data_IF_632496968568
#
_entry.id   IF_632496968568
#
_cell.length_a   1.000
_cell.length_b   1.000
_cell.length_c   1.000
_cell.angle_alpha   90.00
_cell.angle_beta   90.00
_cell.angle_gamma   90.00
#
_symmetry.space_group_name_H-M   'P 1'
#
loop_
_entity.id
_entity.type
_entity.pdbx_description
1 polymer ?
#
# COMPACT_ATOMS: atom_id res chain seq x y z
N UNK A 1 -25.18 20.46 20.94
CA UNK A 1 -25.11 19.16 21.51
C UNK A 1 -24.70 18.60 22.22
N UNK A 2 -24.61 17.65 22.97
CA UNK A 2 -24.37 17.25 24.84
C UNK A 2 -23.11 18.09 25.53
N UNK A 3 -22.04 18.34 24.32
CA UNK A 3 -20.50 18.97 24.57
C UNK A 3 -20.97 20.34 25.22
N UNK A 4 -21.62 21.39 23.74
CA UNK A 4 -21.64 22.82 24.38
C UNK A 4 -22.99 22.95 25.28
N UNK A 5 -22.78 22.04 26.66
CA UNK A 5 -24.09 22.60 27.34
C UNK A 5 -23.15 22.50 28.40
N UNK A 6 -22.85 23.53 29.46
CA UNK A 6 -22.90 23.81 30.13
C UNK A 6 -22.27 22.63 31.35
N UNK A 7 -20.79 22.62 32.21
CA UNK A 7 -20.98 21.00 32.78
C UNK A 7 -21.93 21.20 33.79
N UNK A 8 -22.12 22.08 34.48
CA UNK A 8 -23.19 23.17 35.52
C UNK A 8 -24.70 22.46 35.36
N UNK A 9 -25.44 22.72 34.26
CA UNK A 9 -26.11 22.18 34.20
C UNK A 9 -26.24 20.52 34.00
N UNK A 10 -25.49 20.04 33.51
CA UNK A 10 -25.74 18.69 33.02
C UNK A 10 -25.01 17.47 34.20
N UNK A 11 -24.02 18.52 35.15
CA UNK A 11 -24.34 17.99 36.39
C UNK A 11 -25.20 17.24 37.59
N UNK A 12 -26.13 19.20 37.12
CA UNK A 12 -27.50 19.18 38.05
C UNK A 12 -28.54 18.08 37.19
N UNK A 13 -28.65 17.78 36.45
CA UNK A 13 -29.69 17.16 35.56
C UNK A 13 -29.21 15.44 35.96
N UNK A 14 -28.07 15.17 35.54
CA UNK A 14 -27.20 13.64 35.88
C UNK A 14 -27.04 13.56 36.98
N UNK A 15 -27.35 14.43 38.49
CA UNK A 15 -26.90 14.23 39.98
C UNK A 15 -25.95 13.59 40.01
N UNK A 16 -24.38 14.46 39.31
CA UNK A 16 -23.43 13.59 39.13
C UNK A 16 -22.25 14.86 39.57
N UNK A 17 -21.06 14.22 40.02
CA UNK A 17 -20.33 15.36 40.27
C UNK A 17 -19.52 15.70 39.14
N UNK A 18 -19.82 17.32 39.58
CA UNK A 18 -18.78 18.05 38.00
C UNK A 18 -17.68 17.04 37.09
N UNK A 19 -17.00 16.92 38.11
CA UNK A 19 -15.93 16.30 37.93
C UNK A 19 -16.14 15.28 36.88
N UNK A 20 -17.42 13.85 37.34
CA UNK A 20 -17.10 12.90 36.68
C UNK A 20 -18.19 13.36 35.07
N UNK A 21 -18.85 14.17 35.48
CA UNK A 21 -19.47 14.67 33.83
C UNK A 21 -18.57 15.66 32.94
N UNK A 22 -17.75 16.26 33.45
CA UNK A 22 -16.62 17.10 32.75
C UNK A 22 -15.95 15.62 31.88
N UNK A 23 -15.34 14.91 32.77
CA UNK A 23 -14.44 13.54 32.39
C UNK A 23 -15.25 12.86 31.43
N UNK A 24 -16.99 12.27 31.00
CA UNK A 24 -17.59 12.26 30.39
C UNK A 24 -17.87 12.85 29.35
N UNK A 25 -18.20 14.16 28.72
CA UNK A 25 -17.95 15.16 28.21
C UNK A 25 -16.63 15.44 26.92
N UNK A 26 -15.55 15.07 27.87
CA UNK A 26 -14.56 15.11 27.36
C UNK A 26 -14.18 13.68 26.70
N UNK A 27 -14.75 12.83 27.23
CA UNK A 27 -14.22 11.34 26.87
C UNK A 27 -15.61 11.33 25.37
N UNK A 28 -16.70 11.71 25.42
CA UNK A 28 -17.59 12.18 24.38
C UNK A 28 -17.17 12.83 22.90
N UNK A 29 -16.43 13.99 23.33
CA UNK A 29 -15.73 14.57 22.30
C UNK A 29 -14.82 14.27 21.76
N UNK A 30 -13.78 13.50 22.35
CA UNK A 30 -12.73 12.22 22.27
C UNK A 30 -13.41 11.64 20.51
N UNK A 31 -13.96 10.43 21.34
CA UNK A 31 -14.91 9.70 20.32
C UNK A 31 -15.64 10.18 19.23
N UNK A 32 -16.39 11.29 19.29
CA UNK A 32 -16.76 11.87 18.16
C UNK A 32 -15.93 12.40 17.25
N UNK A 33 -14.28 13.13 17.99
CA UNK A 33 -13.45 13.44 16.60
C UNK A 33 -12.86 12.39 16.43
N UNK A 34 -12.49 11.03 16.85
CA UNK A 34 -11.78 10.00 16.31
C UNK A 34 -12.59 9.28 15.29
N UNK A 35 -13.97 9.27 15.67
CA UNK A 35 -14.44 9.06 14.36
C UNK A 35 -15.51 9.74 12.85
N UNK A 36 -14.99 11.24 13.48
CA UNK A 36 -14.64 11.86 11.86
C UNK A 36 -13.48 11.95 11.03
N UNK A 37 -12.36 11.90 12.21
CA UNK A 37 -10.81 11.52 11.80
C UNK A 37 -10.76 10.48 10.85
N UNK A 38 -11.19 8.90 11.69
CA UNK A 38 -11.83 7.95 10.54
C UNK A 38 -13.02 7.91 10.07
N UNK A 39 -13.48 8.78 9.74
CA UNK A 39 -14.44 8.75 8.58
C UNK A 39 -13.68 9.45 7.31
N UNK A 40 -12.59 10.52 7.76
CA UNK A 40 -11.92 11.38 7.00
C UNK A 40 -11.02 10.39 6.00
N UNK A 41 -10.17 9.92 6.73
CA UNK A 41 -8.82 8.69 6.44
C UNK A 41 -9.37 8.17 5.45
N UNK A 42 -11.05 7.22 5.82
CA UNK A 42 -11.14 6.20 4.79
C UNK A 42 -11.67 7.01 3.44
N UNK A 43 -12.42 8.17 3.41
CA UNK A 43 -12.62 8.54 2.16
C UNK A 43 -10.87 9.18 1.70
N UNK A 44 -10.19 9.25 2.25
CA UNK A 44 -9.31 9.91 1.48
C UNK A 44 -8.84 8.37 0.77
N UNK A 45 -8.54 7.23 1.67
CA UNK A 45 -7.62 6.22 1.01
C UNK A 45 -8.83 5.68 0.00
N UNK A 46 -9.85 5.53 -0.47
CA UNK A 46 -10.75 5.51 -1.13
C UNK A 46 -10.66 6.17 -2.40
N UNK A 47 -10.42 7.42 -2.50
CA UNK A 47 -9.74 8.40 -3.57
C UNK A 47 -8.67 7.83 -4.32
N UNK A 48 -7.54 7.11 -3.07
CA UNK A 48 -5.91 7.07 -3.64
C UNK A 48 -6.66 6.04 -4.08
N UNK A 49 -6.93 4.78 -3.64
CA UNK A 49 -7.13 3.17 -4.26
C UNK A 49 -7.67 3.79 -5.98
N UNK A 50 -8.96 4.68 -6.04
CA UNK A 50 -9.46 4.82 -7.49
C UNK A 50 -8.89 5.83 -8.09
N UNK A 51 -7.48 6.23 -7.32
CA UNK A 51 -6.67 6.81 -8.55
C UNK A 51 -6.07 6.15 -9.04
N UNK A 52 -5.41 5.09 -8.41
CA UNK A 52 -4.50 3.58 -8.96
C UNK A 52 -5.21 2.60 -9.52
N UNK A 53 -6.66 2.77 -9.40
CA UNK A 53 -7.38 1.89 -10.05
C UNK A 53 -7.40 2.23 -11.72
N UNK A 54 -7.65 3.59 -11.60
CA UNK A 54 -7.48 4.70 -12.97
C UNK A 54 -6.13 4.71 -13.61
N UNK A 55 -5.10 4.71 -13.27
CA UNK A 55 -3.52 4.71 -13.51
C UNK A 55 -3.63 3.35 -14.42
N UNK A 56 -3.75 1.94 -13.34
CA UNK A 56 -4.02 0.48 -13.89
C UNK A 56 -4.63 0.43 -15.25
N UNK A 57 -5.60 1.26 -15.29
CA UNK A 57 -6.57 0.72 -16.22
C UNK A 57 -5.94 1.60 -17.66
N UNK A 58 -5.85 2.77 -17.32
CA UNK A 58 -5.03 3.49 -18.42
C UNK A 58 -4.30 2.70 -18.68
N UNK A 59 -2.86 2.27 -18.43
CA UNK A 59 -2.06 1.36 -18.90
C UNK A 59 -2.15 0.03 -19.59
N UNK A 60 -3.51 -0.74 -19.00
CA UNK A 60 -4.16 -2.09 -19.97
C UNK A 60 -4.87 -1.52 -20.96
N UNK A 61 -5.26 -0.34 -20.68
CA UNK A 61 -6.15 0.16 -22.22
C UNK A 61 -4.98 1.15 -23.08
N UNK A 62 -3.83 1.29 -22.77
CA UNK A 62 -2.59 1.61 -23.85
C UNK A 62 -2.28 0.14 -24.53
N UNK A 63 -2.05 -0.56 -23.48
CA UNK A 63 -1.51 -1.83 -24.22
C UNK A 63 -2.61 -2.62 -25.14
N UNK A 64 -3.89 -2.54 -25.02
CA UNK A 64 -4.57 -3.08 -25.69
C UNK A 64 -5.30 -2.35 -27.14
N UNK A 65 -5.10 -0.86 -27.10
CA UNK A 65 -5.46 0.17 -28.20
C UNK A 65 -3.76 -0.20 -29.12
N UNK A 66 -2.91 -0.70 -28.49
CA UNK A 66 -1.74 -1.04 -29.67
C UNK A 66 -1.76 -2.35 -30.49
N UNK A 67 -2.92 -3.50 -30.17
CA UNK A 67 -2.87 -4.71 -30.56
C UNK A 67 -4.31 -4.54 -31.67
N UNK A 68 -5.23 -3.32 -31.75
CA UNK A 68 -6.11 -3.55 -32.53
C UNK A 68 -6.35 -2.32 -33.29
N UNK A 69 -5.23 -1.77 -34.64
CA UNK A 69 -5.29 -0.98 -35.54
C UNK A 69 -4.69 -1.87 -36.56
N UNK A 70 -5.63 -2.16 -36.98
CA UNK A 70 -5.76 -3.20 -38.29
C UNK A 70 -4.82 -2.16 -39.58
N UNK A 71 -4.18 -2.79 -40.56
CA UNK A 71 -4.20 -3.30 -41.67
C UNK A 71 -4.90 -2.13 -42.68
N UNK A 72 -4.53 -0.87 -43.36
CA UNK A 72 -4.33 -0.97 -45.05
C UNK A 72 -3.88 0.93 -44.79
N UNK A 73 -2.71 0.95 -45.21
CA UNK A 73 -2.32 1.96 -46.08
C UNK A 73 -0.42 2.13 -46.10
N UNK A 74 -0.37 1.30 -47.49
CA UNK A 74 0.93 1.96 -48.41
C UNK A 74 2.14 2.53 -47.87
N UNK A 75 3.19 1.78 -47.75
CA UNK A 75 4.11 1.84 -48.03
C UNK A 75 5.22 3.32 -47.04
N UNK A 76 5.62 3.18 -46.45
CA UNK A 76 7.15 3.65 -45.78
C UNK A 76 8.10 2.90 -44.62
N UNK A 77 9.15 2.09 -45.00
CA UNK A 77 9.83 1.77 -44.17
C UNK A 77 10.45 3.10 -42.90
N UNK A 78 10.00 2.72 -41.58
CA UNK A 78 11.23 2.88 -40.85
C UNK A 78 10.60 1.67 -39.64
N UNK A 79 11.24 0.60 -39.64
CA UNK A 79 11.15 -0.49 -38.57
C UNK A 79 11.73 -0.21 -37.13
N UNK A 80 10.87 -0.43 -36.23
CA UNK A 80 11.50 -1.52 -35.26
C UNK A 80 9.75 -1.25 -34.33
N UNK A 81 9.46 -2.46 -34.80
CA UNK A 81 8.33 -3.09 -33.87
C UNK A 81 8.66 -4.76 -33.62
N UNK A 82 8.95 -4.58 -32.46
CA UNK A 82 9.45 -5.73 -31.56
C UNK A 82 8.42 -5.75 -30.23
N UNK A 83 7.50 -6.88 -30.84
CA UNK A 83 6.98 -7.73 -29.84
C UNK A 83 7.46 -8.80 -30.14
N UNK A 84 8.50 -8.59 -29.08
CA UNK A 84 9.21 -10.40 -29.34
C UNK A 84 9.10 -11.00 -27.28
N UNK A 85 8.48 -12.04 -27.21
CA UNK A 85 8.59 -12.30 -26.09
C UNK A 85 9.82 -13.33 -26.44
N UNK A 86 9.97 -13.30 -25.16
CA UNK A 86 11.76 -13.38 -24.83
C UNK A 86 12.83 -12.10 -24.62
N UNK A 87 12.33 -11.25 -23.48
CA UNK A 87 13.20 -10.35 -23.49
C UNK A 87 14.12 -10.36 -23.11
N UNK A 88 15.17 -10.19 -24.31
CA UNK A 88 16.88 -9.76 -24.19
C UNK A 88 16.64 -9.00 -23.64
N UNK A 89 17.37 -8.37 -22.63
CA UNK A 89 17.58 -7.13 -22.26
C UNK A 89 17.89 -5.77 -23.02
N UNK A 90 17.06 -5.16 -22.97
CA UNK A 90 17.24 -3.55 -23.57
C UNK A 90 18.76 -3.11 -23.44
N UNK A 91 19.19 -2.54 -24.82
CA UNK A 91 20.37 -2.38 -25.02
C UNK A 91 20.77 -1.14 -24.13
N UNK A 92 20.34 -0.71 -23.35
CA UNK A 92 20.03 0.78 -22.10
C UNK A 92 20.00 0.38 -21.09
N UNK A 93 19.65 -1.00 -20.50
CA UNK A 93 19.74 -1.85 -19.39
C UNK A 93 21.16 -2.18 -19.60
N UNK A 94 21.84 -2.74 -20.93
CA UNK A 94 23.17 -3.24 -20.67
C UNK A 94 24.10 -2.45 -20.74
N UNK A 95 23.95 -0.72 -21.26
CA UNK A 95 24.90 -0.11 -21.11
C UNK A 95 24.57 0.70 -19.70
N UNK A 96 24.12 0.50 -19.27
CA UNK A 96 23.90 1.13 -17.77
C UNK A 96 24.67 -0.06 -16.83
N UNK A 97 24.63 -1.15 -16.57
CA UNK A 97 25.05 -2.26 -16.28
C UNK A 97 26.73 -2.09 -16.42
N UNK A 98 26.63 -1.65 -18.08
CA UNK A 98 28.54 -1.44 -18.35
C UNK A 98 28.98 -0.72 -17.57
N UNK A 99 28.24 0.78 -18.07
CA UNK A 99 29.24 2.19 -17.69
C UNK A 99 29.11 2.73 -16.20
N UNK A 100 28.25 2.13 -15.62
CA UNK A 100 28.10 2.71 -14.29
C UNK A 100 28.61 1.78 -13.28
N UNK A 101 28.87 2.91 -12.29
CA UNK A 101 29.81 1.99 -11.14
C UNK A 101 28.97 1.75 -9.91
N UNK A 102 27.36 1.78 -10.32
CA UNK A 102 26.24 1.62 -9.16
C UNK A 102 25.05 1.02 -9.78
N UNK A 103 25.26 0.06 -10.59
CA UNK A 103 24.12 0.28 -11.88
C UNK A 103 22.72 -0.33 -10.82
N UNK A 104 22.37 -1.00 -9.67
CA UNK A 104 21.44 -1.34 -9.04
C UNK A 104 20.87 0.15 -8.54
N UNK A 105 21.54 1.15 -8.24
CA UNK A 105 21.20 2.24 -7.74
C UNK A 105 20.36 3.28 -9.05
N UNK A 106 20.92 2.48 -10.87
CA UNK A 106 20.71 3.93 -11.44
C UNK A 106 19.39 2.81 -12.41
N UNK A 107 19.13 1.94 -12.27
CA UNK A 107 17.98 1.06 -12.83
C UNK A 107 16.85 1.05 -12.13
N UNK A 108 15.34 1.30 -12.80
CA UNK A 108 13.90 0.72 -12.31
C UNK A 108 13.82 -0.03 -11.73
N UNK A 109 12.82 -0.53 -10.86
CA UNK A 109 12.41 -1.55 -10.04
C UNK A 109 12.00 -2.80 -11.13
N UNK A 110 11.32 -2.21 -12.44
CA UNK A 110 11.34 -3.47 -13.31
C UNK A 110 12.64 -3.46 -14.17
N UNK A 111 13.76 -2.60 -14.79
CA UNK A 111 14.69 -3.15 -15.26
C UNK A 111 15.80 -3.97 -14.34
N UNK A 112 15.34 -3.63 -12.61
CA UNK A 112 15.94 -4.60 -11.78
C UNK A 112 15.57 -6.04 -11.85
N UNK A 113 14.20 -5.94 -12.19
CA UNK A 113 13.74 -7.45 -11.90
C UNK A 113 13.92 -8.08 -13.19
N UNK A 114 14.01 -7.57 -14.38
CA UNK A 114 14.60 -8.15 -15.75
C UNK A 114 15.90 -8.92 -15.48
N UNK A 115 17.12 -8.04 -14.94
CA UNK A 115 18.23 -8.68 -14.33
C UNK A 115 18.02 -9.63 -13.74
N UNK A 116 17.29 -9.45 -12.94
CA UNK A 116 17.11 -10.39 -11.80
C UNK A 116 16.67 -12.10 -12.36
N UNK A 117 15.87 -12.19 -13.78
CA UNK A 117 15.31 -13.31 -14.31
C UNK A 117 16.20 -13.48 -15.05
N UNK A 118 17.06 -12.95 -15.87
CA UNK A 118 18.10 -13.47 -16.43
C UNK A 118 19.33 -14.75 -16.03
N UNK A 119 19.71 -15.21 -16.94
CA UNK A 119 20.47 -16.45 -16.44
C UNK A 119 22.12 -15.72 -16.00
N UNK A 120 22.94 -16.07 -15.52
CA UNK A 120 24.18 -15.30 -15.07
C UNK A 120 24.99 -15.33 -15.92
N UNK A 121 25.17 -16.98 -16.93
CA UNK A 121 25.91 -17.03 -18.08
C UNK A 121 25.39 -16.41 -19.30
N UNK A 122 24.42 -16.04 -20.01
CA UNK A 122 23.55 -14.96 -20.78
C UNK A 122 24.16 -13.58 -20.45
N UNK A 123 23.69 -13.15 -19.59
CA UNK A 123 24.22 -12.02 -18.96
C UNK A 123 25.68 -11.69 -18.96
N UNK A 124 27.21 -12.57 -18.70
CA UNK A 124 27.91 -12.47 -18.49
C UNK A 124 28.44 -12.64 -20.00
N UNK A 125 27.73 -13.42 -21.56
CA UNK A 125 28.05 -13.11 -22.79
C UNK A 125 28.30 -11.81 -23.29
N UNK A 126 26.57 -11.33 -22.70
CA UNK A 126 26.08 -10.08 -23.40
C UNK A 126 26.72 -8.72 -23.01
N UNK A 127 27.54 -8.68 -21.59
CA UNK A 127 28.33 -7.57 -21.26
C UNK A 127 29.48 -7.84 -21.01
N UNK A 128 30.11 -9.12 -21.65
CA UNK A 128 31.20 -9.21 -21.96
C UNK A 128 32.39 -9.41 -20.91
N UNK A 129 31.62 -9.64 -20.11
CA UNK A 129 32.05 -9.64 -18.07
C UNK A 129 32.65 -11.29 -17.84
N UNK A 130 33.02 -11.83 -16.86
CA UNK A 130 33.18 -12.84 -16.13
C UNK A 130 31.98 -13.07 -15.47
N UNK A 131 31.98 -14.37 -15.55
CA UNK A 131 30.74 -14.83 -15.05
C UNK A 131 30.70 -14.44 -13.40
N UNK A 132 31.81 -14.84 -12.74
CA UNK A 132 31.84 -14.18 -10.97
C UNK A 132 31.76 -12.32 -10.85
N UNK A 133 31.91 -12.01 -12.35
CA UNK A 133 31.83 -10.05 -11.88
C UNK A 133 30.09 -10.09 -11.79
N UNK A 134 29.81 -10.75 -13.00
CA UNK A 134 28.27 -11.09 -13.24
C UNK A 134 27.67 -11.20 -12.51
N UNK A 135 27.91 -12.54 -11.75
CA UNK A 135 26.51 -13.02 -10.64
C UNK A 135 27.42 -12.12 -9.55
N UNK A 136 28.08 -11.22 -9.33
CA UNK A 136 28.48 -10.70 -8.22
C UNK A 136 27.22 -9.38 -8.37
N UNK A 137 27.58 -8.49 -9.66
CA UNK A 137 26.72 -7.08 -9.89
C UNK A 137 25.40 -7.68 -9.97
N UNK A 138 24.49 -8.79 -10.11
CA UNK A 138 23.13 -9.60 -10.25
C UNK A 138 22.75 -9.61 -9.26
N UNK A 139 23.60 -9.97 -7.90
CA UNK A 139 23.29 -9.92 -6.67
C UNK A 139 23.03 -8.87 -6.42
N UNK A 140 24.25 -7.78 -6.19
CA UNK A 140 23.80 -6.40 -5.85
C UNK A 140 22.39 -5.59 -6.54
N UNK A 141 22.22 -6.10 -7.58
CA UNK A 141 20.64 -5.45 -7.90
C UNK A 141 19.77 -6.64 -7.46
N UNK A 142 19.78 -7.96 -7.14
CA UNK A 142 18.28 -8.62 -6.48
C UNK A 142 18.83 -7.53 -5.35
N UNK A 143 19.55 -7.54 -4.25
CA UNK A 143 19.70 -6.78 -3.20
C UNK A 143 18.98 -5.59 -3.13
N UNK A 144 19.31 -5.22 -3.60
CA UNK A 144 18.33 -3.03 -4.28
C UNK A 144 17.26 -3.60 -4.74
N UNK A 145 16.72 -4.39 -5.16
CA UNK A 145 15.46 -4.62 -6.16
C UNK A 145 14.38 -5.41 -3.84
N UNK A 146 15.41 -6.29 -3.48
CA UNK A 146 14.71 -6.70 -2.35
C UNK A 146 14.57 -5.64 -1.79
N UNK A 147 15.45 -5.03 -1.23
CA UNK A 147 15.65 -3.22 -0.38
C UNK A 147 14.58 -2.44 -0.79
N UNK A 148 14.31 -2.02 -2.15
CA UNK A 148 13.04 -1.20 -3.00
C UNK A 148 11.76 -1.99 -2.12
N UNK A 149 11.46 -2.69 -2.19
CA UNK A 149 10.32 -4.11 -2.52
C UNK A 149 9.48 -3.70 -1.09
N UNK A 150 10.49 -3.98 -0.53
CA UNK A 150 10.30 -4.28 1.58
C UNK A 150 10.03 -2.76 1.51
N UNK A 151 10.61 -1.44 1.09
CA UNK A 151 10.24 0.09 1.36
C UNK A 151 8.88 0.19 1.10
N UNK A 152 8.39 -0.32 -0.17
CA UNK A 152 7.13 -0.11 -1.07
C UNK A 152 6.10 -1.23 0.02
N UNK A 153 6.00 -1.94 1.06
CA UNK A 153 5.56 -2.61 1.72
C UNK A 153 4.90 -2.14 2.77
N UNK A 154 3.40 -2.27 2.86
CA UNK A 154 3.06 -1.31 4.15
C UNK A 154 2.69 -2.54 4.32
N UNK A 155 2.91 -2.44 6.04
CA UNK A 155 2.93 -3.38 6.97
C UNK A 155 0.82 -3.34 6.88
N UNK A 156 0.08 -4.53 6.23
CA UNK A 156 -1.20 -4.54 6.43
C UNK A 156 -1.58 -5.14 7.48
N UNK A 157 -0.75 -4.76 8.36
CA UNK A 157 -1.07 -4.60 10.66
C UNK A 157 -1.92 -4.14 11.00
N UNK A 158 -2.06 -2.62 10.39
CA UNK A 158 -2.44 -1.68 10.75
C UNK A 158 -3.74 -0.43 10.83
N UNK A 159 -4.33 -1.09 9.77
CA UNK A 159 -5.88 -0.97 9.42
C UNK A 159 -7.38 -1.65 10.20
N UNK A 160 -7.04 -3.15 10.10
CA UNK A 160 -8.25 -3.83 10.35
C UNK A 160 -8.18 -4.15 12.05
N UNK A 161 -6.86 -4.19 12.44
CA UNK A 161 -6.97 -4.83 14.00
C UNK A 161 -6.71 -3.41 14.88
N UNK A 162 -6.06 -2.57 14.53
CA UNK A 162 -5.96 -1.08 15.32
C UNK A 162 -7.50 -0.58 15.58
N UNK A 163 -8.48 -0.78 14.74
CA UNK A 163 -9.84 -0.17 14.77
C UNK A 163 -10.36 -0.97 15.75
N UNK A 164 -10.43 -2.62 15.29
CA UNK A 164 -11.42 -2.93 16.01
C UNK A 164 -11.14 -3.13 17.26
N UNK A 165 -9.48 -2.76 17.88
CA UNK A 165 -9.40 -3.03 19.03
C UNK A 165 -9.22 -1.82 19.45
N UNK A 166 -9.16 -0.70 19.10
CA UNK A 166 -9.73 0.70 19.78
C UNK A 166 -10.96 1.00 19.76
N UNK A 167 -11.89 0.20 19.34
CA UNK A 167 -13.60 0.21 19.29
C UNK A 167 -13.70 -0.60 20.18
N UNK A 168 -13.36 -2.24 20.74
CA UNK A 168 -13.46 -3.06 21.65
C UNK A 168 -13.01 -2.83 22.95
N UNK A 169 -12.22 -1.97 23.27
CA UNK A 169 -11.64 -1.87 24.78
C UNK A 169 -12.77 -0.48 25.35
N UNK A 170 -13.76 -0.66 26.29
CA UNK A 170 -14.09 0.11 26.97
C UNK A 170 -13.16 0.74 28.05
N UNK A 171 -12.37 1.90 28.55
CA UNK A 171 -11.25 2.09 29.04
C UNK A 171 -11.67 1.96 30.48
N UNK A 172 -11.37 0.71 31.32
CA UNK A 172 -11.72 0.46 32.10
C UNK A 172 -11.86 1.44 33.47
N UNK A 173 -12.71 1.94 33.75
CA UNK A 173 -13.20 3.08 34.53
C UNK A 173 -14.03 2.85 35.64
N UNK A 174 -14.59 1.88 36.19
CA UNK A 174 -15.48 1.34 37.03
C UNK A 174 -16.82 1.67 36.96
N UNK A 175 -17.60 0.44 36.01
CA UNK A 175 -19.29 0.84 35.92
C UNK A 175 -19.12 -0.78 36.33
N UNK A 176 -19.67 -1.61 37.86
CA UNK A 176 -20.73 -2.43 37.88
C UNK A 176 -20.52 -3.90 37.13
N UNK A 177 -20.77 -4.92 37.77
CA UNK A 177 -20.67 -6.06 37.81
C UNK A 177 -21.57 -6.70 36.44
N UNK A 178 -22.50 -6.05 36.42
CA UNK A 178 -23.83 -6.40 35.45
C UNK A 178 -23.22 -6.47 33.75
N UNK A 179 -22.62 -5.82 33.21
CA UNK A 179 -22.41 -5.78 31.69
C UNK A 179 -21.80 -7.18 31.09
N UNK A 180 -21.13 -7.71 32.45
CA UNK A 180 -20.74 -9.21 31.29
C UNK A 180 -21.21 -10.13 31.03
N UNK A 181 -22.28 -9.84 31.18
CA UNK A 181 -23.44 -10.78 30.57
C UNK A 181 -24.23 -10.99 28.96
N UNK A 182 -23.67 -9.49 28.47
CA UNK A 182 -24.02 -9.88 27.27
C UNK A 182 -22.88 -9.93 26.28
N UNK A 183 -21.91 -9.45 26.66
CA UNK A 183 -20.71 -9.62 25.68
C UNK A 183 -20.29 -11.34 25.28
N UNK A 184 -21.23 -12.51 25.85
CA UNK A 184 -20.65 -14.01 25.63
C UNK A 184 -21.80 -14.56 24.87
N UNK A 185 -22.95 -13.58 24.65
CA UNK A 185 -24.27 -13.96 23.54
C UNK A 185 -23.91 -14.32 22.32
N UNK A 186 -23.04 -12.17 21.65
CA UNK A 186 -23.38 -12.10 20.43
C UNK A 186 -21.61 -12.84 19.50
N UNK A 187 -21.11 -13.45 20.37
CA UNK A 187 -19.68 -13.65 20.01
C UNK A 187 -20.07 -15.62 19.47
N UNK A 188 -21.27 -15.96 19.75
CA UNK A 188 -21.54 -17.63 19.78
C UNK A 188 -22.34 -17.89 18.19
N UNK A 189 -23.32 -16.54 17.57
CA UNK A 189 -24.00 -16.72 16.35
C UNK A 189 -23.65 -15.86 15.20
N UNK A 190 -22.61 -16.81 14.11
CA UNK A 190 -22.73 -16.58 12.64
C UNK A 190 -20.78 -17.07 12.25
N UNK A 191 -21.24 -18.45 12.44
CA UNK A 191 -19.54 -18.80 11.34
C UNK A 191 -20.59 -20.30 11.24
N UNK A 192 -21.44 -20.35 9.98
CA UNK A 192 -21.78 -21.82 9.24
C UNK A 192 -22.24 -21.38 8.14
#
# INVERSE_FOLDING_TARGET
MLIDVPCSELAQELSQSRVAVQGLQNTLQQVLDQREEARQSKQLLELYLRALEKEGSILLKQQESKAGLGDERDAVDTGTGESSSEIALTSQILTALKEKPAPELSLSSQDLELVAKEDPKALAVALNWDIKKTEAVQQTCNQELSLRLQQNRIPVSVEEAAVIKMWVIPSAGAVNSRCLRISHELTGLTFR
#
